data_IF_405646342960
#
_entry.id   IF_405646342960
#
_cell.length_a   1.000
_cell.length_b   1.000
_cell.length_c   1.000
_cell.angle_alpha   90.00
_cell.angle_beta   90.00
_cell.angle_gamma   90.00
#
_symmetry.space_group_name_H-M   'P 1'
#
loop_
_entity.id
_entity.type
_entity.pdbx_description
1 polymer ?
#
# COMPACT_ATOMS: atom_id res chain seq x y z
N UNK A 1 33.45 -32.06 21.14
CA UNK A 1 31.64 -31.21 21.46
C UNK A 1 31.75 -29.94 20.11
N UNK A 2 33.27 -29.59 20.31
CA UNK A 2 33.11 -28.06 18.74
C UNK A 2 32.42 -28.59 17.15
N UNK A 3 32.71 -29.83 17.36
CA UNK A 3 32.39 -30.26 15.55
C UNK A 3 31.24 -30.70 15.44
N UNK A 4 30.47 -31.03 16.78
CA UNK A 4 28.98 -31.32 16.64
C UNK A 4 27.78 -30.42 16.81
N UNK A 5 28.61 -29.05 17.41
CA UNK A 5 27.76 -27.89 17.48
C UNK A 5 28.13 -27.57 16.04
N UNK A 6 29.26 -27.15 15.77
CA UNK A 6 29.29 -26.73 13.79
C UNK A 6 28.72 -27.49 13.15
N UNK A 7 28.46 -28.68 12.68
CA UNK A 7 27.27 -29.88 11.79
C UNK A 7 25.63 -28.92 12.72
N UNK A 8 25.49 -29.11 14.00
CA UNK A 8 24.16 -28.32 14.30
C UNK A 8 23.71 -27.04 13.61
N UNK A 9 24.32 -25.87 14.08
CA UNK A 9 24.62 -24.77 13.49
C UNK A 9 24.17 -24.47 11.77
N UNK A 10 25.29 -25.87 11.30
CA UNK A 10 25.09 -25.56 10.08
C UNK A 10 23.65 -26.02 9.43
N UNK A 11 23.32 -27.09 10.03
CA UNK A 11 22.14 -27.59 9.61
C UNK A 11 20.48 -26.58 10.22
N UNK A 12 20.98 -26.36 10.89
CA UNK A 12 20.00 -25.20 11.33
C UNK A 12 19.79 -23.92 10.32
N UNK A 13 20.84 -23.68 10.12
CA UNK A 13 21.48 -22.68 9.22
C UNK A 13 21.03 -22.61 7.49
N UNK A 14 20.70 -23.77 7.21
CA UNK A 14 20.42 -24.19 6.11
C UNK A 14 18.99 -24.13 6.16
N UNK A 15 18.20 -25.07 7.08
CA UNK A 15 16.85 -24.85 7.46
C UNK A 15 16.22 -23.43 7.62
N UNK A 16 16.82 -22.29 7.91
CA UNK A 16 17.00 -21.12 8.03
C UNK A 16 17.00 -20.34 6.74
N UNK A 17 17.80 -20.90 6.03
CA UNK A 17 18.10 -20.42 4.61
C UNK A 17 17.27 -21.26 3.63
N UNK A 18 16.74 -22.31 3.75
CA UNK A 18 15.56 -22.78 2.47
C UNK A 18 14.58 -22.31 3.34
N UNK A 19 13.93 -22.22 4.40
CA UNK A 19 12.98 -21.35 5.12
C UNK A 19 12.45 -20.46 4.47
N UNK A 20 13.44 -19.40 4.80
CA UNK A 20 13.51 -17.86 3.89
C UNK A 20 13.36 -17.97 2.85
N UNK A 21 13.80 -18.88 1.84
CA UNK A 21 13.71 -19.02 0.17
C UNK A 21 12.74 -19.20 -0.20
N UNK A 22 11.47 -20.33 0.51
CA UNK A 22 10.44 -20.64 0.55
C UNK A 22 9.75 -19.46 0.73
N UNK A 23 9.91 -18.66 1.82
CA UNK A 23 8.85 -17.27 2.43
C UNK A 23 9.03 -16.36 1.28
N UNK A 24 10.05 -15.63 0.26
CA UNK A 24 10.53 -14.65 -1.03
C UNK A 24 9.81 -15.12 -1.48
N UNK A 25 9.93 -16.33 -1.86
CA UNK A 25 8.82 -17.08 -3.32
C UNK A 25 7.46 -16.91 -3.23
N UNK A 26 7.08 -17.48 -2.26
CA UNK A 26 5.44 -17.50 -1.98
C UNK A 26 4.74 -16.33 -1.61
N UNK A 27 4.73 -15.81 -2.22
CA UNK A 27 3.56 -14.53 -2.69
C UNK A 27 2.64 -14.19 -3.77
N UNK A 28 1.81 -13.23 -3.50
CA UNK A 28 0.72 -13.06 -4.51
C UNK A 28 1.80 -12.06 -5.35
N UNK A 29 1.60 -12.47 -7.17
CA UNK A 29 2.04 -12.17 -8.34
C UNK A 29 1.16 -11.14 -8.68
N UNK A 30 1.64 -9.92 -9.27
CA UNK A 30 0.52 -8.86 -10.09
C UNK A 30 0.21 -9.92 -11.34
N UNK A 31 -1.10 -9.66 -11.72
CA UNK A 31 -2.05 -10.29 -12.88
C UNK A 31 -1.35 -9.14 -14.34
N UNK A 32 -1.77 -9.85 -15.02
CA UNK A 32 -0.99 -8.72 -17.15
C UNK A 32 -1.69 -8.07 -16.68
N UNK A 33 -2.31 -7.61 -16.78
CA UNK A 33 -3.40 -6.15 -16.68
C UNK A 33 -2.49 -5.00 -15.65
N UNK A 34 -2.03 -5.62 -14.49
CA UNK A 34 -1.63 -4.91 -13.85
C UNK A 34 0.14 -4.35 -14.60
N UNK A 35 0.75 -5.53 -14.87
CA UNK A 35 2.22 -5.55 -15.43
C UNK A 35 2.32 -4.56 -16.98
N UNK A 36 0.88 -4.44 -17.34
CA UNK A 36 0.88 -3.78 -18.98
C UNK A 36 1.23 -1.98 -18.67
N UNK A 37 0.68 -1.66 -17.63
CA UNK A 37 0.99 -0.48 -16.87
C UNK A 37 2.33 0.36 -16.90
N UNK A 38 3.23 -0.85 -17.14
CA UNK A 38 5.26 -0.56 -16.81
C UNK A 38 5.08 0.29 -17.77
N UNK A 39 4.31 -0.53 -18.89
CA UNK A 39 4.80 1.05 -20.40
C UNK A 39 4.20 1.64 -20.61
N UNK A 40 3.69 1.95 -19.80
CA UNK A 40 2.71 3.48 -20.38
C UNK A 40 3.81 4.87 -20.17
N UNK A 41 4.34 5.87 -20.24
CA UNK A 41 5.20 7.07 -20.52
C UNK A 41 4.76 7.39 -19.21
N UNK A 42 4.08 7.59 -18.26
CA UNK A 42 3.73 8.29 -17.27
C UNK A 42 4.70 7.42 -16.03
N UNK A 43 4.41 6.18 -16.27
CA UNK A 43 5.33 5.24 -15.14
C UNK A 43 7.10 5.14 -15.34
N UNK A 44 7.87 5.25 -14.39
CA UNK A 44 9.20 5.18 -14.41
C UNK A 44 9.63 4.57 -12.95
N UNK A 45 10.31 3.35 -13.29
CA UNK A 45 11.04 2.70 -12.18
C UNK A 45 12.07 3.19 -11.97
N UNK A 46 12.16 3.81 -11.18
CA UNK A 46 13.36 4.67 -10.19
C UNK A 46 14.37 4.10 -10.23
N UNK A 47 14.19 3.15 -9.19
CA UNK A 47 15.25 2.12 -9.17
C UNK A 47 14.40 0.84 -8.50
N UNK A 48 15.53 -0.75 -7.68
CA UNK A 48 14.47 -1.78 -7.20
C UNK A 48 13.37 -0.99 -6.13
N UNK A 49 13.67 0.26 -5.78
CA UNK A 49 12.97 0.64 -4.29
C UNK A 49 11.57 0.80 -4.41
N UNK A 50 11.56 1.71 -6.05
CA UNK A 50 10.51 2.47 -6.00
C UNK A 50 10.36 2.90 -7.63
N UNK A 51 8.86 2.62 -7.37
CA UNK A 51 7.95 2.97 -9.17
C UNK A 51 7.33 4.47 -8.57
N UNK A 52 7.30 5.11 -9.98
CA UNK A 52 6.65 6.54 -10.00
C UNK A 52 5.62 6.35 -11.09
N UNK A 53 4.33 7.24 -10.66
CA UNK A 53 3.25 7.92 -11.87
C UNK A 53 3.09 9.02 -11.60
N UNK A 54 3.64 10.03 -12.66
CA UNK A 54 3.93 11.42 -12.66
C UNK A 54 2.60 11.75 -13.78
N UNK A 55 1.59 13.01 -13.64
CA UNK A 55 0.63 13.44 -14.08
C UNK A 55 1.53 14.46 -15.38
N UNK A 56 0.58 14.28 -16.37
CA UNK A 56 1.14 14.87 -17.72
C UNK A 56 1.10 16.54 -17.15
N UNK A 57 0.21 16.68 -16.39
CA UNK A 57 -0.22 18.15 -15.79
C UNK A 57 0.65 18.39 -14.80
N UNK A 58 1.15 18.92 -14.81
CA UNK A 58 2.09 19.92 -13.24
C UNK A 58 1.54 19.68 -11.79
N UNK A 59 1.83 18.95 -10.83
CA UNK A 59 0.78 18.99 -9.98
C UNK A 59 2.11 18.84 -8.54
N UNK A 60 1.66 19.74 -7.69
CA UNK A 60 2.36 19.59 -6.45
C UNK A 60 1.85 18.63 -5.15
N UNK A 61 0.33 17.74 -5.81
CA UNK A 61 0.19 16.63 -4.68
C UNK A 61 0.42 15.52 -4.78
N UNK A 62 1.83 14.63 -3.73
CA UNK A 62 1.96 13.46 -3.77
C UNK A 62 1.43 12.28 -3.04
N UNK A 63 1.09 10.64 -3.45
CA UNK A 63 0.95 10.14 -2.45
C UNK A 63 1.78 8.96 -2.65
N UNK A 64 2.01 8.57 -1.77
CA UNK A 64 3.07 7.27 -0.91
C UNK A 64 2.34 6.18 -0.95
N UNK A 65 2.80 5.31 -1.84
CA UNK A 65 1.73 3.86 -1.55
C UNK A 65 2.65 3.16 -0.59
N UNK A 66 1.89 2.16 0.19
CA UNK A 66 2.81 0.81 0.98
C UNK A 66 1.82 -0.63 0.85
N UNK A 67 2.49 -1.43 -0.22
CA UNK A 67 1.80 -2.48 -0.80
C UNK A 67 1.56 -3.43 0.78
N UNK A 68 0.54 -4.04 0.49
CA UNK A 68 -0.29 -5.22 1.42
C UNK A 68 1.16 -6.06 1.46
N UNK A 69 1.20 -6.86 2.65
CA UNK A 69 2.07 -8.18 2.77
C UNK A 69 1.82 -9.38 2.27
N UNK A 70 3.06 -9.53 1.59
CA UNK A 70 3.28 -10.70 0.57
C UNK A 70 2.73 -10.39 -1.10
N UNK A 71 2.43 -9.23 -1.40
CA UNK A 71 1.53 -8.61 -2.57
C UNK A 71 2.56 -7.88 -3.03
N UNK A 72 3.04 -8.73 -4.74
CA UNK A 72 4.29 -7.80 -5.44
C UNK A 72 3.61 -6.57 -5.79
N UNK A 73 4.27 -5.52 -5.58
CA UNK A 73 3.95 -3.90 -5.27
C UNK A 73 3.15 -3.31 -6.87
N UNK A 74 3.69 -4.07 -7.96
CA UNK A 74 2.82 -3.31 -9.30
C UNK A 74 1.61 -4.56 -9.22
N UNK A 75 0.86 -5.03 -8.43
CA UNK A 75 0.02 -5.34 -8.92
C UNK A 75 -0.82 -4.27 -8.15
N UNK A 76 -0.27 -2.83 -7.80
CA UNK A 76 -1.71 -1.30 -7.22
C UNK A 76 -1.25 -0.44 -8.46
N UNK A 77 -0.22 -0.85 -9.78
CA UNK A 77 -0.46 0.04 -10.88
C UNK A 77 -1.84 0.36 -11.50
N UNK A 78 -2.79 -0.49 -11.80
CA UNK A 78 -3.89 -0.16 -11.90
C UNK A 78 -4.90 0.86 -11.45
N UNK A 79 -4.63 0.73 -9.48
CA UNK A 79 -5.12 1.56 -8.76
C UNK A 79 -4.94 3.27 -9.34
N UNK A 80 -3.04 3.08 -9.03
CA UNK A 80 -2.02 3.70 -8.94
C UNK A 80 -1.92 5.08 -10.13
N UNK A 81 -2.69 4.24 -11.25
CA UNK A 81 -2.66 4.77 -12.46
C UNK A 81 -3.77 5.52 -12.67
N UNK A 82 -5.13 5.01 -11.87
CA UNK A 82 -6.04 5.88 -11.96
C UNK A 82 -6.22 7.41 -10.91
N UNK A 83 -5.32 7.49 -9.97
CA UNK A 83 -4.61 8.73 -9.58
C UNK A 83 -3.80 9.43 -10.25
N UNK A 84 -3.22 8.66 -11.16
CA UNK A 84 -1.91 9.97 -11.74
C UNK A 84 -3.02 10.47 -12.80
N UNK A 85 -3.90 9.80 -13.49
CA UNK A 85 -5.46 10.35 -14.69
C UNK A 85 -5.85 11.25 -13.86
N UNK A 86 -5.90 11.95 -12.38
CA UNK A 86 -6.86 12.26 -10.97
C UNK A 86 -5.68 13.89 -11.37
N UNK A 87 -4.78 13.90 -11.62
CA UNK A 87 -3.05 14.48 -11.03
C UNK A 87 -2.65 14.73 -10.38
N UNK A 88 -2.61 13.45 -9.49
CA UNK A 88 -1.93 12.64 -8.49
C UNK A 88 -0.28 12.11 -8.62
N UNK A 89 0.58 12.66 -8.25
CA UNK A 89 2.13 12.01 -8.50
C UNK A 89 1.85 10.80 -7.05
N UNK A 90 2.58 9.53 -8.05
CA UNK A 90 2.07 8.13 -7.22
C UNK A 90 3.37 8.43 -6.67
N UNK A 91 4.05 7.05 -5.67
CA UNK A 91 4.92 6.67 -5.42
C UNK A 91 4.86 5.10 -4.85
N UNK A 92 5.29 4.33 -5.56
CA UNK A 92 4.43 2.98 -5.18
C UNK A 92 6.02 2.34 -4.67
N UNK A 93 5.85 2.27 -3.29
CA UNK A 93 7.33 1.66 -2.69
C UNK A 93 7.21 0.68 -2.79
N UNK A 94 8.58 -0.66 -2.93
CA UNK A 94 8.73 -1.80 -3.01
C UNK A 94 9.45 -1.86 -1.74
N UNK A 95 8.81 -3.04 -1.15
CA UNK A 95 8.66 -3.08 0.21
C UNK A 95 9.96 -4.30 0.72
N UNK A 96 11.02 -4.42 1.07
CA UNK A 96 11.78 -6.02 1.38
C UNK A 96 10.80 -7.14 1.64
N UNK A 97 11.27 -8.10 1.15
CA UNK A 97 10.49 -9.28 1.29
C UNK A 97 9.32 -9.05 1.04
N UNK A 98 8.80 -7.93 0.38
CA UNK A 98 6.88 -7.41 0.41
C UNK A 98 6.74 -7.70 1.62
N UNK A 99 7.33 -7.01 2.54
CA UNK A 99 7.07 -6.75 4.03
C UNK A 99 6.91 -5.16 4.43
N UNK A 100 5.63 -4.81 4.66
CA UNK A 100 6.59 -3.07 5.00
C UNK A 100 6.54 -2.75 6.11
N UNK A 101 7.33 -4.07 7.16
CA UNK A 101 7.43 -3.46 8.37
C UNK A 101 9.09 -3.23 8.09
N UNK A 102 10.05 -3.44 7.27
CA UNK A 102 11.14 -3.66 6.94
C UNK A 102 11.82 -2.69 6.60
N UNK A 103 10.56 -1.51 5.99
CA UNK A 103 11.28 -0.29 5.24
C UNK A 103 9.74 0.59 5.53
N UNK A 104 9.24 0.59 6.69
CA UNK A 104 8.10 1.35 7.57
C UNK A 104 8.66 3.12 7.01
N UNK A 105 10.13 3.38 6.89
CA UNK A 105 10.36 4.81 7.09
C UNK A 105 10.65 5.49 5.60
N UNK A 106 10.19 4.47 4.53
CA UNK A 106 10.36 5.08 3.27
C UNK A 106 10.22 6.17 2.91
N UNK A 107 8.97 6.70 3.11
CA UNK A 107 8.32 7.75 3.06
C UNK A 107 9.51 8.97 3.01
N UNK A 108 10.42 9.11 4.09
CA UNK A 108 11.15 10.28 4.30
C UNK A 108 12.30 9.90 3.20
N UNK A 109 12.72 9.15 2.66
CA UNK A 109 13.48 9.48 1.49
C UNK A 109 12.88 9.94 0.10
N UNK A 110 11.45 9.92 0.06
CA UNK A 110 10.52 10.10 -0.44
C UNK A 110 10.41 11.33 -0.97
N UNK A 111 9.86 11.75 0.24
CA UNK A 111 9.19 13.17 0.42
C UNK A 111 10.42 14.59 0.54
N UNK A 112 11.87 13.98 1.04
CA UNK A 112 13.10 14.39 0.76
C UNK A 112 13.50 15.01 -0.71
N UNK A 113 13.36 14.00 -1.49
CA UNK A 113 13.38 13.73 -2.73
C UNK A 113 13.01 14.78 -3.84
N UNK A 114 11.82 14.56 -3.66
CA UNK A 114 10.67 15.31 -4.62
C UNK A 114 10.31 16.36 -4.05
N UNK A 115 11.14 17.95 -3.87
CA UNK A 115 10.38 19.11 -3.60
C UNK A 115 10.15 19.79 -3.77
N UNK A 116 9.14 19.52 -5.14
CA UNK A 116 8.18 20.03 -5.75
C UNK A 116 7.23 19.65 -5.37
N UNK A 117 6.46 18.49 -4.59
CA UNK A 117 5.44 18.50 -3.76
C UNK A 117 5.42 18.77 -2.70
N UNK A 118 4.62 19.77 -2.42
CA UNK A 118 3.94 20.51 -1.30
C UNK A 118 2.83 19.86 -0.24
N UNK A 119 2.36 18.89 -0.97
CA UNK A 119 1.14 18.26 -0.40
C UNK A 119 1.22 16.93 0.10
N UNK A 120 1.59 15.99 0.77
CA UNK A 120 1.78 14.41 1.00
C UNK A 120 1.04 14.14 1.65
N UNK A 121 0.26 12.94 1.08
CA UNK A 121 -0.72 11.66 1.28
C UNK A 121 0.27 10.33 1.62
N UNK A 122 -0.16 10.04 2.77
CA UNK A 122 0.56 8.43 3.09
C UNK A 122 -0.75 7.51 2.80
N UNK A 123 -0.36 6.74 1.60
CA UNK A 123 -1.39 5.72 1.47
C UNK A 123 -0.86 4.02 1.76
N UNK A 124 -2.06 3.14 2.51
CA UNK A 124 -1.46 2.18 2.46
C UNK A 124 -2.53 0.99 2.63
N UNK A 125 -2.08 -0.67 1.90
CA UNK A 125 -3.09 -1.37 2.18
C UNK A 125 -2.71 -2.56 2.95
N UNK A 126 -3.62 -3.10 4.06
CA UNK A 126 -3.57 -3.99 4.97
C UNK A 126 -2.69 -3.94 5.87
N UNK A 127 -1.35 -4.79 5.90
CA UNK A 127 0.04 -4.68 6.35
C UNK A 127 0.70 -3.40 5.89
N UNK A 128 0.60 -2.84 5.12
CA UNK A 128 1.17 -1.44 4.10
C UNK A 128 0.68 -0.39 4.85
N UNK A 129 -0.91 -0.71 5.45
CA UNK A 129 -1.86 0.29 6.43
C UNK A 129 -1.66 0.39 6.99
N UNK A 130 -0.91 -0.34 8.02
CA UNK A 130 -0.78 -0.34 9.24
C UNK A 130 0.72 -0.09 9.79
N UNK A 131 1.53 -0.10 8.45
CA UNK A 131 3.07 0.63 8.74
C UNK A 131 2.79 2.02 8.05
N UNK A 132 2.07 2.29 7.27
CA UNK A 132 1.69 3.92 7.18
C UNK A 132 0.96 4.54 8.39
N UNK A 133 0.27 3.89 9.01
CA UNK A 133 -0.19 4.52 9.83
C UNK A 133 0.68 4.83 11.20
N UNK A 134 1.89 3.83 10.86
CA UNK A 134 2.79 3.63 12.38
C UNK A 134 3.36 4.78 11.55
N UNK A 135 3.57 5.25 11.13
CA UNK A 135 4.69 5.96 10.17
C UNK A 135 4.09 7.40 10.50
N UNK A 136 3.02 7.47 9.86
CA UNK A 136 2.29 9.23 10.93
C UNK A 136 1.93 9.25 12.08
N UNK A 137 1.99 8.36 12.77
CA UNK A 137 1.92 8.45 14.39
C UNK A 137 3.06 9.26 15.24
N UNK A 138 4.46 8.92 14.59
CA UNK A 138 5.34 9.13 14.36
C UNK A 138 6.34 10.53 13.53
N UNK A 139 5.42 11.13 12.98
CA UNK A 139 5.97 11.70 11.71
C UNK A 139 4.82 12.53 11.45
N UNK A 140 3.77 13.41 12.65
CA UNK A 140 2.56 13.93 12.07
C UNK A 140 2.46 15.26 11.39
N UNK A 141 3.88 15.61 11.02
CA UNK A 141 3.98 17.16 10.55
C UNK A 141 4.50 17.04 9.52
N UNK A 142 4.83 15.55 8.81
CA UNK A 142 5.61 14.91 7.41
C UNK A 142 4.31 14.95 6.34
N UNK A 143 2.94 15.25 6.43
CA UNK A 143 2.48 14.39 5.59
C UNK A 143 1.16 14.85 5.76
N UNK A 144 0.52 15.32 4.81
CA UNK A 144 -1.33 16.47 5.22
C UNK A 144 -2.20 15.58 5.55
N UNK A 145 -2.36 14.00 5.11
CA UNK A 145 -3.19 12.71 5.45
C UNK A 145 -2.62 11.41 5.46
N UNK A 146 -3.67 10.71 6.04
CA UNK A 146 -3.23 9.17 6.01
C UNK A 146 -4.50 8.72 5.35
N UNK A 147 -4.03 7.85 4.12
CA UNK A 147 -5.14 7.03 3.19
C UNK A 147 -5.07 5.22 3.48
N UNK A 148 -6.07 4.58 4.65
CA UNK A 148 -5.86 3.03 4.72
C UNK A 148 -7.03 2.72 3.73
N UNK A 149 -6.51 1.45 3.32
CA UNK A 149 -6.84 0.47 1.87
C UNK A 149 -7.40 -1.03 3.11
N UNK A 150 -8.38 -0.80 3.19
CA UNK A 150 -8.62 -2.26 3.55
C UNK A 150 -7.77 -2.64 5.34
N UNK A 151 -7.70 -1.17 6.21
CA UNK A 151 -6.83 -1.88 7.02
C UNK A 151 -7.71 -0.23 7.88
N UNK A 152 -6.97 0.01 8.77
CA UNK A 152 -7.64 0.74 10.07
C UNK A 152 -6.47 1.42 10.98
N UNK A 153 -6.55 2.84 11.53
CA UNK A 153 -5.61 3.29 12.70
C UNK A 153 -4.71 2.75 13.23
N UNK A 154 -3.53 2.87 13.30
CA UNK A 154 -3.04 2.54 14.52
C UNK A 154 -1.78 3.05 14.58
N UNK A 155 -1.93 3.39 16.57
CA UNK A 155 -1.15 4.46 17.12
C UNK A 155 -1.75 5.83 16.82
N UNK A 156 -1.28 6.60 17.40
CA UNK A 156 -1.68 7.81 17.97
C UNK A 156 -1.96 8.98 16.31
N UNK A 157 -2.91 8.13 15.76
CA UNK A 157 -3.19 9.44 14.40
C UNK A 157 -4.86 9.90 14.30
N UNK A 158 -5.09 11.36 13.88
CA UNK A 158 -6.17 11.55 14.14
C UNK A 158 -7.23 10.95 12.59
N UNK A 159 -8.50 10.69 13.03
CA UNK A 159 -9.19 10.19 12.18
C UNK A 159 -10.10 11.26 11.63
N UNK A 160 -9.62 12.92 11.90
CA UNK A 160 -9.87 13.77 10.96
C UNK A 160 -9.04 14.10 9.96
N UNK A 161 -8.04 13.51 9.93
CA UNK A 161 -6.79 13.45 8.97
C UNK A 161 -6.39 12.11 8.60
N UNK A 162 -7.59 10.86 8.20
CA UNK A 162 -7.69 9.56 8.01
C UNK A 162 -8.97 9.43 7.26
N UNK A 163 -8.57 8.89 5.85
CA UNK A 163 -9.52 8.27 5.22
C UNK A 163 -9.44 6.71 5.48
N UNK A 164 -10.40 5.88 5.98
CA UNK A 164 -10.34 4.77 5.75
C UNK A 164 -11.13 4.27 5.17
N UNK A 165 -10.53 3.21 4.03
CA UNK A 165 -11.66 2.52 2.73
C UNK A 165 -11.56 0.98 2.98
N UNK A 166 -12.72 0.38 3.36
CA UNK A 166 -12.78 -1.21 3.19
C UNK A 166 -14.05 -1.07 2.71
N UNK A 167 -13.45 -3.06 2.17
CA UNK A 167 -15.07 -3.96 1.35
C UNK A 167 -15.83 -4.47 2.55
N UNK A 168 -16.95 -4.25 2.26
CA UNK A 168 -18.73 -5.02 3.23
C UNK A 168 -17.69 -6.19 3.24
N UNK A 169 -17.20 -6.90 2.70
CA UNK A 169 -16.55 -8.19 3.03
C UNK A 169 -15.30 -8.22 3.78
N UNK A 170 -14.80 -7.40 3.78
CA UNK A 170 -13.85 -7.49 4.71
C UNK A 170 -14.03 -6.97 6.09
N UNK A 171 -14.78 -8.27 7.09
CA UNK A 171 -15.36 -8.36 8.52
C UNK A 171 -13.97 -8.03 9.64
N UNK A 172 -12.88 -8.80 8.97
CA UNK A 172 -11.64 -8.01 10.44
C UNK A 172 -11.59 -6.89 10.61
N UNK A 173 -11.84 -5.73 9.29
CA UNK A 173 -11.94 -4.05 9.66
C UNK A 173 -12.20 -3.73 10.66
N UNK A 174 -13.76 -4.16 9.95
CA UNK A 174 -15.51 -3.65 10.73
C UNK A 174 -14.99 -3.43 12.34
N UNK A 175 -14.55 -5.03 12.80
CA UNK A 175 -14.51 -5.07 14.17
C UNK A 175 -13.36 -4.21 15.02
N UNK A 176 -12.38 -3.39 14.42
CA UNK A 176 -11.33 -2.60 14.94
C UNK A 176 -11.50 -1.13 14.70
N UNK A 177 -12.69 -0.90 14.20
CA UNK A 177 -12.81 0.81 14.19
C UNK A 177 -13.61 0.89 14.73
N UNK A 178 -12.97 1.88 16.10
CA UNK A 178 -13.85 2.18 16.88
C UNK A 178 -14.51 3.99 16.84
N UNK A 179 -13.39 4.16 15.46
CA UNK A 179 -13.60 6.13 15.09
C UNK A 179 -14.65 5.82 14.35
N UNK A 180 -15.40 7.50 13.88
CA UNK A 180 -17.07 7.02 12.81
C UNK A 180 -16.16 8.32 11.99
N UNK A 181 -15.25 8.99 12.03
CA UNK A 181 -14.80 10.14 10.29
C UNK A 181 -14.51 9.24 9.37
N UNK A 182 -14.72 9.97 8.27
CA UNK A 182 -13.49 9.78 7.12
C UNK A 182 -13.81 8.06 7.11
N UNK A 183 -15.31 7.83 6.89
CA UNK A 183 -15.25 6.12 6.58
C UNK A 183 -15.80 6.05 5.37
N UNK A 184 -15.39 4.68 4.51
CA UNK A 184 -15.71 4.69 3.57
C UNK A 184 -16.23 2.95 3.16
N UNK A 185 -17.42 2.28 3.36
CA UNK A 185 -17.59 1.16 3.31
C UNK A 185 -18.07 0.92 1.33
N UNK A 186 -16.68 -0.06 1.15
CA UNK A 186 -17.81 -0.22 -0.33
C UNK A 186 -18.27 -1.82 -0.49
N UNK A 187 -19.58 -1.57 -0.65
CA UNK A 187 -20.75 -2.34 -0.39
C UNK A 187 -20.25 -3.43 -1.82
N UNK A 188 -20.32 -5.01 -1.19
CA UNK A 188 -19.67 -6.08 -1.89
C UNK A 188 -18.34 -5.91 -2.24
N UNK A 189 -17.76 -4.80 -2.10
CA UNK A 189 -16.26 -5.13 -1.91
C UNK A 189 -15.54 -6.25 -0.93
N UNK A 190 -13.95 -6.58 -1.35
CA UNK A 190 -13.21 -7.37 -0.17
C UNK A 190 -12.39 -7.04 0.24
N UNK A 191 -10.83 -7.52 0.50
CA UNK A 191 -10.03 -7.55 0.70
C UNK A 191 -8.62 -7.25 -0.31
N UNK A 192 -8.43 -8.00 -0.77
CA UNK A 192 -7.86 -8.38 -1.98
C UNK A 192 -8.14 -6.64 -3.32
N UNK A 193 -9.56 -6.83 -3.60
CA UNK A 193 -9.55 -5.70 -4.57
C UNK A 193 -9.44 -4.27 -4.91
N UNK A 194 -8.20 -4.13 -3.65
CA UNK A 194 -7.47 -2.85 -4.23
C UNK A 194 -6.00 -3.33 -4.89
N UNK A 195 -5.96 -4.67 -5.05
CA UNK A 195 -5.01 -4.56 -6.12
C UNK A 195 -5.48 -5.92 -6.92
N UNK A 196 -4.69 -5.83 -7.96
CA UNK A 196 -4.74 -6.77 -9.04
C UNK A 196 -3.59 -7.90 -8.80
N UNK A 197 -4.03 -8.53 -7.75
CA UNK A 197 -3.23 -10.30 -7.46
C UNK A 197 -4.05 -11.07 -7.71
N UNK A 198 -5.05 -11.46 -8.19
CA UNK A 198 -6.38 -12.31 -8.05
C UNK A 198 -6.71 -12.21 -6.59
N UNK A 199 -7.08 -13.68 -6.20
CA UNK A 199 -7.66 -14.31 -4.65
C UNK A 199 -7.05 -14.04 -3.92
N UNK A 200 -7.16 -14.05 -2.65
CA UNK A 200 -6.23 -13.63 -1.42
C UNK A 200 -6.79 -14.79 -0.43
N UNK A 201 -5.57 -15.84 -0.28
CA UNK A 201 -6.24 -17.15 0.64
C UNK A 201 -6.68 -16.72 2.18
N UNK A 202 -7.76 -16.65 2.74
CA UNK A 202 -8.96 -16.58 3.56
C UNK A 202 -9.54 -15.00 3.61
N UNK A 203 -9.59 -14.17 2.62
CA UNK A 203 -9.93 -13.26 2.02
C UNK A 203 -11.93 -14.06 1.22
N UNK A 204 -13.12 -13.19 1.81
CA UNK A 204 -14.15 -13.58 1.12
C UNK A 204 -13.96 -13.08 0.00
N UNK A 205 -14.74 -13.58 -1.16
CA UNK A 205 -15.19 -13.64 -2.52
C UNK A 205 -15.42 -12.13 -2.92
N UNK A 206 -15.31 -10.99 -3.53
CA UNK A 206 -16.27 -10.20 -3.80
C UNK A 206 -17.36 -10.44 -4.58
N UNK A 207 -18.46 -9.68 -4.23
CA UNK A 207 -19.59 -9.60 -5.43
C UNK A 207 -19.28 -8.39 -6.26
N UNK A 208 -18.94 -7.64 -6.26
CA UNK A 208 -18.68 -6.56 -7.56
C UNK A 208 -17.38 -7.01 -8.41
N UNK A 209 -17.17 -6.18 -9.12
CA UNK A 209 -15.76 -6.57 -9.82
C UNK A 209 -14.59 -5.47 -9.50
N UNK A 210 -13.44 -5.72 -9.37
CA UNK A 210 -12.25 -5.52 -9.21
C UNK A 210 -11.88 -3.84 -9.49
N UNK A 211 -12.43 -3.39 -10.39
CA UNK A 211 -12.47 -1.95 -11.42
C UNK A 211 -13.75 -1.23 -10.56
N UNK A 212 -14.58 -1.90 -10.32
CA UNK A 212 -15.81 -0.90 -9.68
C UNK A 212 -15.39 -0.85 -7.93
N UNK A 213 -14.50 -1.70 -7.37
CA UNK A 213 -14.07 -1.09 -6.11
C UNK A 213 -13.52 -0.41 -6.54
N UNK A 214 -12.25 -0.30 -7.05
CA UNK A 214 -11.09 0.48 -7.15
C UNK A 214 -11.35 1.68 -7.60
N UNK A 215 -12.52 2.19 -8.46
CA UNK A 215 -13.52 3.39 -8.97
C UNK A 215 -13.78 3.81 -7.81
N UNK A 216 -14.52 3.45 -7.03
CA UNK A 216 -14.93 3.74 -5.68
C UNK A 216 -14.07 4.63 -4.87
N UNK A 217 -13.15 3.80 -4.62
CA UNK A 217 -11.50 3.67 -4.27
C UNK A 217 -11.14 5.41 -4.26
N UNK A 218 -10.75 5.39 -5.69
CA UNK A 218 -10.24 6.83 -6.77
C UNK A 218 -11.47 7.81 -6.19
N UNK A 219 -12.66 7.48 -6.41
CA UNK A 219 -13.27 8.67 -6.12
C UNK A 219 -13.66 9.15 -4.45
N UNK A 220 -13.55 8.19 -3.85
CA UNK A 220 -13.13 8.54 -2.02
C UNK A 220 -11.61 9.06 -1.59
N UNK A 221 -10.54 8.66 -2.18
CA UNK A 221 -9.74 9.37 -2.16
C UNK A 221 -9.51 10.93 -2.79
N UNK A 222 -9.97 11.24 -4.14
CA UNK A 222 -10.38 12.11 -4.46
C UNK A 222 -10.65 13.25 -3.98
N UNK A 223 -11.77 13.02 -3.50
CA UNK A 223 -12.60 13.49 -2.82
C UNK A 223 -11.97 14.30 -1.12
N UNK A 224 -11.39 13.46 -0.71
CA UNK A 224 -10.89 13.33 0.62
C UNK A 224 -9.49 14.42 0.51
N UNK A 225 -8.45 14.40 -0.79
CA UNK A 225 -7.74 15.63 -1.01
C UNK A 225 -7.83 17.02 -1.27
N UNK A 226 -9.29 16.73 -1.92
CA UNK A 226 -9.88 18.13 -2.62
C UNK A 226 -10.36 18.54 -1.20
N UNK A 227 -10.83 18.26 -0.33
CA UNK A 227 -11.62 18.81 0.56
C UNK A 227 -10.81 19.42 1.43
N UNK A 228 -9.31 18.87 1.55
CA UNK A 228 -8.44 19.43 2.51
C UNK A 228 -7.32 20.20 1.91
N UNK A 229 -7.38 20.74 0.48
CA UNK A 229 -6.83 21.58 -0.45
C UNK A 229 -7.60 22.80 -0.53
N UNK A 230 -8.72 22.72 -0.39
CA UNK A 230 -9.89 23.73 -0.31
C UNK A 230 -9.88 24.35 1.19
#
# INVERSE_FOLDING_TARGET
MKKKILITLSIILIHCVGGFGFYVNDYYHAQGDALEILNHQEVKQVNSNLITLTPQKTSDVGIIFYPGAKVENTAYLPLLEQLEKKGYNCYLVNMPFKMAIFNKNAANKIIDKYSNIKHWYLCGHSMGGAMASSYVSKNKDKVDGLILLGSYIYGDVSAQDTLTIYGSLNTSVKKKIDYKKNIVVIQGGNHANFGNYGHQKGDAKATISRKSQQNQTIKAIDQFIKKRLN
#
